data_IF_852605963711
#
_entry.id   IF_852605963711
#
_cell.length_a   1.000
_cell.length_b   1.000
_cell.length_c   1.000
_cell.angle_alpha   90.00
_cell.angle_beta   90.00
_cell.angle_gamma   90.00
#
_symmetry.space_group_name_H-M   'P 1'
#
loop_
_entity.id
_entity.type
_entity.pdbx_description
1 polymer ?
#
# COMPACT_ATOMS: atom_id res chain seq x y z
N UNK A 1 32.80 2.22 -23.12
CA UNK A 1 32.44 2.31 -21.56
C UNK A 1 31.16 2.26 -21.43
N UNK A 2 30.57 3.33 -21.99
CA UNK A 2 28.79 4.16 -21.88
C UNK A 2 27.79 2.73 -22.32
N UNK A 3 28.14 2.00 -22.33
CA UNK A 3 26.65 1.03 -22.59
C UNK A 3 26.49 0.28 -21.71
N UNK A 4 27.37 -0.16 -21.28
CA UNK A 4 27.35 -0.98 -19.92
C UNK A 4 26.62 -0.74 -18.70
N UNK A 5 26.55 0.83 -18.33
CA UNK A 5 26.25 1.63 -17.05
C UNK A 5 24.30 1.86 -18.08
N UNK A 6 24.05 2.02 -18.89
CA UNK A 6 22.71 2.23 -19.37
C UNK A 6 21.99 0.92 -19.21
N UNK A 7 22.60 -0.31 -18.89
CA UNK A 7 21.64 -1.53 -19.34
C UNK A 7 21.84 -2.18 -17.95
N UNK A 8 22.50 -1.84 -17.18
CA UNK A 8 22.51 -1.87 -15.22
C UNK A 8 21.70 -0.94 -15.00
N UNK A 9 21.50 0.38 -15.40
CA UNK A 9 20.33 1.20 -14.81
C UNK A 9 19.18 0.61 -15.20
N UNK A 10 19.22 0.20 -16.16
CA UNK A 10 17.70 -0.29 -16.59
C UNK A 10 16.79 -1.39 -16.01
N UNK A 11 18.31 -2.43 -15.72
CA UNK A 11 17.58 -3.61 -15.07
C UNK A 11 17.05 -3.37 -13.87
N UNK A 12 18.02 -2.44 -12.99
CA UNK A 12 17.76 -2.03 -11.60
C UNK A 12 16.23 -1.37 -11.61
N UNK A 13 16.28 -0.77 -12.11
CA UNK A 13 14.44 0.40 -12.71
C UNK A 13 13.33 -0.44 -12.90
N UNK A 14 13.74 -1.86 -13.49
CA UNK A 14 12.92 -2.73 -13.83
C UNK A 14 12.66 -3.80 -12.85
N UNK A 15 13.45 -4.17 -11.67
CA UNK A 15 13.53 -5.10 -10.59
C UNK A 15 13.08 -3.96 -9.76
N UNK A 16 13.53 -2.78 -9.33
CA UNK A 16 13.03 -2.31 -8.45
C UNK A 16 11.71 -1.67 -9.37
N UNK A 17 10.87 -1.51 -9.92
CA UNK A 17 9.11 -0.93 -10.35
C UNK A 17 8.66 -2.45 -9.77
N UNK A 18 9.43 -3.60 -10.28
CA UNK A 18 8.54 -4.74 -10.45
C UNK A 18 8.84 -5.48 -8.93
N UNK A 19 9.42 -5.34 -7.86
CA UNK A 19 9.27 -5.25 -6.22
C UNK A 19 8.34 -4.44 -5.64
N UNK A 20 7.86 -3.15 -6.35
CA UNK A 20 7.39 -2.21 -5.72
C UNK A 20 6.17 -2.67 -6.02
N UNK A 21 5.86 -3.12 -7.44
CA UNK A 21 4.58 -3.46 -7.81
C UNK A 21 3.85 -4.43 -7.08
N UNK A 22 4.57 -5.30 -6.38
CA UNK A 22 4.62 -6.44 -5.66
C UNK A 22 3.83 -6.13 -4.07
N UNK A 23 4.86 -5.05 -3.91
CA UNK A 23 4.40 -4.73 -2.26
C UNK A 23 3.33 -3.83 -2.35
N UNK A 24 3.00 -2.80 -3.13
CA UNK A 24 2.04 -2.09 -3.85
C UNK A 24 0.45 -3.33 -3.67
N UNK A 25 0.33 -4.12 -3.89
CA UNK A 25 -0.45 -4.99 -4.20
C UNK A 25 -1.09 -5.50 -2.75
N UNK A 26 -0.14 -5.54 -2.15
CA UNK A 26 -0.15 -5.92 -0.51
C UNK A 26 -0.78 -4.97 0.44
N UNK A 27 -0.33 -3.97 0.45
CA UNK A 27 -0.73 -2.63 0.88
C UNK A 27 -1.71 -2.12 0.57
N UNK A 28 -2.10 -2.62 -0.88
CA UNK A 28 -3.42 -2.07 -1.19
C UNK A 28 -4.33 -2.67 -0.52
N UNK A 29 -4.47 -3.73 -0.80
CA UNK A 29 -5.12 -5.22 -0.13
C UNK A 29 -5.65 -4.96 1.39
N UNK A 30 -4.35 -5.13 1.80
CA UNK A 30 -4.51 -5.28 3.40
C UNK A 30 -4.75 -4.20 3.73
N UNK A 31 -4.53 -2.48 3.47
CA UNK A 31 -4.11 -1.14 3.87
C UNK A 31 -5.27 -0.59 3.58
N UNK A 32 -5.95 -1.14 2.34
CA UNK A 32 -7.45 -0.44 2.29
C UNK A 32 -8.49 -0.02 3.39
N UNK A 33 -8.67 -1.01 4.16
CA UNK A 33 -10.00 -1.10 4.81
C UNK A 33 -9.01 -0.65 6.20
N UNK A 34 -7.97 -0.91 6.53
CA UNK A 34 -7.72 0.08 8.00
C UNK A 34 -7.06 1.24 7.42
N UNK A 35 -6.96 1.69 6.65
CA UNK A 35 -6.75 3.05 6.16
C UNK A 35 -8.44 3.93 6.20
N UNK A 36 -9.32 3.62 5.84
CA UNK A 36 -10.74 3.81 5.96
C UNK A 36 -11.24 4.01 7.25
N UNK A 37 -10.72 3.18 7.70
CA UNK A 37 -11.56 2.86 9.31
C UNK A 37 -10.56 3.74 10.40
N UNK A 38 -9.28 3.96 9.59
CA UNK A 38 -8.45 5.49 10.09
C UNK A 38 -9.61 6.71 9.93
N UNK A 39 -9.45 6.85 8.36
CA UNK A 39 -10.05 8.13 8.39
C UNK A 39 -11.86 8.04 8.86
N UNK A 40 -12.76 7.28 8.78
CA UNK A 40 -14.27 7.29 9.80
C UNK A 40 -13.74 7.46 10.80
N UNK A 41 -12.29 6.60 11.67
CA UNK A 41 -12.89 7.51 13.23
C UNK A 41 -12.19 8.82 13.65
N UNK A 42 -12.03 9.61 12.77
CA UNK A 42 -11.73 11.04 13.11
C UNK A 42 -13.03 11.77 13.09
N UNK A 43 -14.61 10.99 12.37
CA UNK A 43 -15.72 11.41 12.89
C UNK A 43 -16.31 11.65 14.11
N UNK A 44 -16.67 12.89 14.76
CA UNK A 44 -17.40 12.43 15.71
C UNK A 44 -18.76 13.18 15.39
N UNK A 45 -19.50 11.63 16.74
CA UNK A 45 -18.73 10.95 17.79
C UNK A 45 -18.06 9.64 17.58
N UNK A 46 -16.89 9.60 17.97
CA UNK A 46 -15.83 8.37 17.47
C UNK A 46 -16.62 6.85 17.38
N UNK A 47 -16.38 6.63 16.19
CA UNK A 47 -17.37 5.21 16.36
C UNK A 47 -16.14 3.81 16.75
N UNK A 48 -17.50 3.25 17.92
CA UNK A 48 -16.43 2.25 18.80
C UNK A 48 -15.78 1.01 17.30
N UNK A 49 -14.87 0.69 17.41
CA UNK A 49 -13.99 -0.61 16.50
C UNK A 49 -15.20 -1.92 16.56
N UNK A 50 -15.58 -2.06 17.77
CA UNK A 50 -16.37 -3.30 17.98
C UNK A 50 -17.80 -3.33 17.54
N UNK A 51 -18.37 -1.72 17.01
CA UNK A 51 -19.98 -1.59 16.57
C UNK A 51 -19.30 -2.07 15.24
N UNK A 52 -18.36 -2.20 14.86
CA UNK A 52 -18.62 -1.94 13.51
C UNK A 52 -18.18 -3.18 12.49
N UNK A 53 -17.79 -4.46 13.34
CA UNK A 53 -17.39 -5.44 13.20
C UNK A 53 -17.91 -6.66 14.38
N UNK A 54 -18.81 -5.87 14.77
CA UNK A 54 -20.02 -6.83 15.41
C UNK A 54 -21.16 -6.84 14.81
N UNK A 55 -21.54 -7.78 14.24
CA UNK A 55 -23.23 -7.96 13.47
C UNK A 55 -23.91 -7.92 14.76
N UNK A 56 -24.68 -6.64 14.84
CA UNK A 56 -25.75 -6.61 16.08
C UNK A 56 -26.64 -7.74 16.10
#
# INVERSE_FOLDING_TARGET
>A
MASRTTWAAWRMSKEWTTWTMKKAKVVAHYGFIPFIIYIGMNSEPKPQLSQLLSPI
#
